data_IF_519129061838
#
_entry.id   IF_519129061838
#
_cell.length_a   1.000
_cell.length_b   1.000
_cell.length_c   1.000
_cell.angle_alpha   90.00
_cell.angle_beta   90.00
_cell.angle_gamma   90.00
#
_symmetry.space_group_name_H-M   'P 1'
#
loop_
_entity.id
_entity.type
_entity.pdbx_description
1 polymer ?
#
# COMPACT_ATOMS: atom_id res chain seq x y z
N UNK A 1 -7.53 6.90 24.72
CA UNK A 1 -7.45 7.52 23.18
C UNK A 1 -6.23 7.50 22.65
N UNK A 2 -5.88 6.56 21.91
CA UNK A 2 -4.74 6.29 21.37
C UNK A 2 -4.86 6.94 19.81
N UNK A 3 -4.13 8.03 20.10
CA UNK A 3 -4.03 9.29 18.70
C UNK A 3 -3.31 8.28 17.73
N UNK A 4 -3.89 8.12 16.31
CA UNK A 4 -3.54 7.68 15.24
C UNK A 4 -2.60 8.10 14.64
N UNK A 5 -1.33 8.15 14.97
CA UNK A 5 -0.15 8.79 14.29
C UNK A 5 -0.30 8.23 12.89
N UNK A 6 -0.62 8.88 11.82
CA UNK A 6 -0.65 9.42 10.90
C UNK A 6 0.89 8.97 10.41
N UNK A 7 1.54 7.76 10.70
CA UNK A 7 2.49 7.76 9.85
C UNK A 7 2.47 7.44 7.91
N UNK A 8 3.17 8.84 7.46
CA UNK A 8 3.15 8.59 6.08
C UNK A 8 4.67 7.85 5.91
N UNK A 9 4.67 7.02 5.12
CA UNK A 9 5.74 6.13 5.31
C UNK A 9 6.32 6.27 3.66
N UNK A 10 7.43 6.15 3.53
CA UNK A 10 8.23 6.94 1.86
C UNK A 10 7.95 5.54 0.94
N UNK A 11 8.12 5.14 -0.43
CA UNK A 11 8.54 4.63 -1.11
C UNK A 11 8.93 3.50 -0.74
N UNK A 12 9.77 2.96 0.02
CA UNK A 12 10.94 2.26 -0.18
C UNK A 12 10.29 1.14 1.80
N UNK A 13 9.72 2.22 2.35
CA UNK A 13 8.91 1.76 3.52
C UNK A 13 7.62 0.94 3.60
N UNK A 14 6.85 1.52 2.30
CA UNK A 14 5.75 1.23 1.48
C UNK A 14 5.65 -0.21 0.97
N UNK A 15 7.21 -0.61 0.29
CA UNK A 15 7.21 -1.62 -0.70
C UNK A 15 7.73 -2.75 0.49
N UNK A 16 8.31 -2.51 1.48
CA UNK A 16 8.81 -3.47 2.69
C UNK A 16 7.77 -3.88 3.71
N UNK A 17 6.94 -2.73 4.13
CA UNK A 17 5.57 -3.40 4.62
C UNK A 17 4.55 -3.92 3.89
N UNK A 18 4.65 -3.90 2.48
CA UNK A 18 3.85 -4.60 2.06
C UNK A 18 4.55 -5.93 1.13
N UNK A 19 5.91 -5.87 1.52
CA UNK A 19 6.98 -7.34 1.10
C UNK A 19 6.36 -7.20 -0.61
N UNK A 20 6.90 -6.16 -0.96
CA UNK A 20 7.03 -5.78 -2.65
C UNK A 20 7.92 -5.36 -3.06
N UNK A 21 8.26 -5.42 -4.00
CA UNK A 21 9.60 -4.64 -5.08
C UNK A 21 8.98 -3.35 -5.12
N UNK A 22 9.64 -2.40 -5.26
CA UNK A 22 9.50 -0.97 -5.29
C UNK A 22 8.58 -0.80 -6.71
N UNK A 23 9.02 -1.48 -7.99
CA UNK A 23 8.52 -1.19 -9.20
C UNK A 23 6.63 -1.80 -8.97
N UNK A 24 6.78 -2.68 -8.55
CA UNK A 24 5.19 -3.42 -8.22
C UNK A 24 3.97 -2.54 -7.46
N UNK A 25 4.93 -2.49 -6.29
CA UNK A 25 4.80 -0.53 -5.50
C UNK A 25 4.31 0.52 -6.47
N UNK A 26 5.12 0.71 -7.81
CA UNK A 26 4.65 2.13 -8.79
C UNK A 26 4.01 1.70 -9.19
N UNK A 27 3.70 -0.11 -9.83
CA UNK A 27 2.62 -0.27 -10.60
C UNK A 27 1.13 -0.25 -9.91
N UNK A 28 1.19 -0.75 -8.91
CA UNK A 28 -0.21 -0.51 -7.63
C UNK A 28 -0.42 1.58 -7.85
N UNK A 29 0.43 2.01 -7.76
CA UNK A 29 0.13 3.47 -7.80
C UNK A 29 0.00 4.21 -8.84
N UNK A 30 0.30 3.62 -9.97
CA UNK A 30 -0.43 4.00 -11.37
C UNK A 30 -1.83 3.27 -11.53
N UNK A 31 -1.72 1.94 -11.07
CA UNK A 31 -3.17 1.74 -11.62
C UNK A 31 -4.24 2.28 -10.65
N UNK A 32 -3.97 3.03 -9.99
CA UNK A 32 -4.85 3.63 -8.82
C UNK A 32 -5.31 2.83 -7.57
N UNK A 33 -4.81 1.45 -7.39
CA UNK A 33 -4.87 1.03 -6.17
C UNK A 33 -4.64 0.71 -4.86
N UNK A 34 -3.47 1.81 -5.45
CA UNK A 34 -2.50 1.96 -3.64
C UNK A 34 -2.64 4.03 -3.59
N UNK A 35 -3.20 4.69 -2.89
CA UNK A 35 -3.46 5.76 -2.18
C UNK A 35 -1.98 6.37 -2.39
N UNK A 36 -1.62 7.23 -2.87
CA UNK A 36 -0.28 8.21 -2.57
C UNK A 36 -0.55 9.70 -2.72
N UNK A 37 0.01 10.33 -1.44
CA UNK A 37 0.09 11.66 -1.00
C UNK A 37 1.47 11.94 -1.78
N UNK A 38 1.15 13.02 -3.52
CA UNK A 38 2.91 13.79 -3.23
C UNK A 38 2.70 14.81 -2.54
N UNK A 39 4.13 14.52 -1.73
CA UNK A 39 4.78 15.69 -0.94
C UNK A 39 5.38 16.58 -2.20
N UNK A 40 4.64 17.83 -2.73
CA UNK A 40 5.90 18.70 -3.65
C UNK A 40 6.61 17.61 -4.91
N UNK A 41 7.38 18.55 -5.43
CA UNK A 41 8.63 18.07 -6.84
C UNK A 41 8.84 17.06 -6.99
N UNK A 42 9.04 15.68 -6.09
CA UNK A 42 9.57 14.62 -5.99
C UNK A 42 9.56 13.64 -4.57
N UNK A 43 8.66 13.94 -4.20
CA UNK A 43 8.56 13.44 -2.57
C UNK A 43 7.13 12.79 -2.59
N UNK A 44 6.40 11.57 -2.84
CA UNK A 44 5.42 10.97 -2.66
C UNK A 44 6.02 9.26 -1.47
N UNK A 45 4.59 9.72 -0.80
CA UNK A 45 4.40 9.38 0.52
C UNK A 45 2.95 8.54 0.58
N UNK A 46 2.91 7.67 1.76
CA UNK A 46 2.01 6.57 1.76
C UNK A 46 1.44 6.48 2.89
N UNK A 47 -0.18 6.39 3.53
CA UNK A 47 -0.66 6.43 4.58
C UNK A 47 -0.07 4.96 4.89
N UNK A 48 0.21 4.89 5.70
CA UNK A 48 0.41 3.47 6.76
C UNK A 48 -1.04 2.74 6.58
N UNK A 49 -1.92 3.63 6.45
CA UNK A 49 -4.14 2.88 6.96
C UNK A 49 -4.30 2.33 5.36
N UNK A 50 -3.84 3.48 4.63
CA UNK A 50 -3.87 3.13 3.01
C UNK A 50 -2.93 1.60 2.96
N UNK A 51 -2.03 1.47 3.39
CA UNK A 51 -1.08 0.13 3.28
C UNK A 51 -1.89 -0.95 3.60
N UNK A 52 -2.48 -0.95 5.36
CA UNK A 52 -3.17 -1.99 6.03
C UNK A 52 -4.51 -2.64 4.94
N UNK A 53 -5.27 -1.04 4.70
CA UNK A 53 -6.51 -1.73 3.79
C UNK A 53 -6.10 -1.88 2.33
N UNK A 54 -5.08 -2.12 1.71
CA UNK A 54 -4.66 -2.72 0.83
C UNK A 54 -4.29 -4.22 1.26
N UNK A 55 -3.69 -4.65 2.21
CA UNK A 55 -3.40 -5.79 2.52
C UNK A 55 -4.82 -6.57 2.99
N UNK A 56 -5.86 -6.01 3.19
CA UNK A 56 -6.77 -6.42 3.68
C UNK A 56 -7.72 -7.14 2.38
N UNK A 57 -7.74 -5.98 1.47
CA UNK A 57 -8.53 -6.44 0.04
C UNK A 57 -7.62 -7.08 -0.68
N UNK A 58 -6.39 -7.55 -0.83
CA UNK A 58 -5.94 -8.52 -1.77
C UNK A 58 -5.88 -9.57 -0.84
N UNK A 59 -6.02 -9.90 0.12
CA UNK A 59 -6.10 -11.11 0.95
C UNK A 59 -7.13 -11.49 1.20
N UNK A 60 -8.17 -10.83 0.81
CA UNK A 60 -9.75 -11.03 0.62
C UNK A 60 -9.88 -11.55 -0.88
N UNK A 61 -8.87 -10.88 -1.78
CA UNK A 61 -9.18 -11.90 -3.33
C UNK A 61 -8.64 -13.00 -3.23
N UNK A 62 -6.97 -13.25 -2.73
CA UNK A 62 -6.66 -14.50 -2.59
C UNK A 62 -7.34 -15.95 -2.10
N UNK A 63 -8.47 -15.84 -1.07
CA UNK A 63 -8.76 -16.67 -0.41
C UNK A 63 -9.90 -16.56 -1.38
N UNK A 64 -10.43 -16.02 -2.30
CA UNK A 64 -11.45 -16.92 -3.88
C UNK A 64 -11.02 -17.59 -4.34
N UNK A 65 -9.52 -17.06 -4.69
CA UNK A 65 -8.88 -17.96 -6.36
C UNK A 65 -8.02 -19.42 -5.67
N UNK A 66 -7.93 -19.27 -4.17
CA UNK A 66 -7.91 -20.90 -3.91
C UNK A 66 -8.68 -21.79 -3.68
N UNK A 67 -10.01 -21.93 -3.52
CA UNK A 67 -10.75 -22.66 -3.77
C UNK A 67 -11.79 -23.93 -4.94
N UNK A 68 -10.96 -23.51 -6.17
CA UNK A 68 -11.05 -24.36 -7.31
C UNK A 68 -9.87 -24.90 -7.98
N UNK A 69 -9.53 -26.14 -7.13
CA UNK A 69 -8.72 -27.33 -8.30
C UNK A 69 -8.78 -28.44 -6.80
#
# INVERSE_FOLDING_TARGET
MSVQVEELVTRSEAARALRVSLETLRRFTRRGELRSLTLGRRGVRYRRADLAAFIERTATHDRTSRSAT
#
